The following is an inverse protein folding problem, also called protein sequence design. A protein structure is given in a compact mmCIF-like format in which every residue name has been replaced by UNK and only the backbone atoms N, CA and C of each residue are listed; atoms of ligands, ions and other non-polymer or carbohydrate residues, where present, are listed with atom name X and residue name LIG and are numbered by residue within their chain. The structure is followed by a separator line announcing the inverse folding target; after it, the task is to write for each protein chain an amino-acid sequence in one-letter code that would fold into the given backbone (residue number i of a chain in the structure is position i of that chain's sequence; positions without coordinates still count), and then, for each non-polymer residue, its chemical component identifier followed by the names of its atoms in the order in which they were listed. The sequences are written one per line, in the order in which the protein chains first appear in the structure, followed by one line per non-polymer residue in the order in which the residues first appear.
data_IF_546396609312
#
_entry.id   IF_546396609312
#
_cell.length_a   1.000
_cell.length_b   1.000
_cell.length_c   1.000
_cell.angle_alpha   90.00
_cell.angle_beta   90.00
_cell.angle_gamma   90.00
#
_symmetry.space_group_name_H-M   'P 1'
#
loop_
_entity.id
_entity.type
_entity.pdbx_description
1 polymer ?
#
# COMPACT_ATOMS: atom_id res chain seq x y z
N UNK A 1 10.53 -3.43 10.68
CA UNK A 1 9.56 -4.01 10.28
C UNK A 1 9.61 -5.31 10.18
N UNK A 2 8.39 -6.28 10.39
CA UNK A 2 8.90 -8.12 10.15
C UNK A 2 8.68 -8.22 9.13
N UNK A 3 9.47 -8.03 7.88
CA UNK A 3 9.42 -8.66 6.79
C UNK A 3 10.39 -10.10 6.09
N UNK A 4 9.46 -10.87 5.33
CA UNK A 4 10.53 -11.70 5.17
C UNK A 4 10.69 -12.31 3.82
N UNK A 5 11.05 -11.60 3.07
CA UNK A 5 11.88 -11.33 2.03
C UNK A 5 12.94 -12.43 1.46
N UNK A 6 13.23 -13.14 0.61
CA UNK A 6 14.08 -13.98 0.01
C UNK A 6 15.59 -13.11 -0.74
N UNK A 7 14.50 -11.95 -0.80
CA UNK A 7 15.69 -10.87 -1.75
C UNK A 7 16.83 -10.53 -0.68
N UNK A 8 16.14 -10.04 -0.28
CA UNK A 8 17.30 -9.19 1.38
C UNK A 8 16.59 -9.18 2.38
N UNK A 9 17.41 -9.16 3.66
CA UNK A 9 17.10 -9.04 4.89
C UNK A 9 16.73 -7.75 5.12
N UNK A 10 15.64 -7.70 6.71
CA UNK A 10 15.48 -6.66 7.24
C UNK A 10 16.92 -5.45 7.57
N UNK A 11 18.05 -5.89 8.18
CA UNK A 11 18.99 -4.84 8.36
C UNK A 11 19.88 -4.01 6.96
N UNK A 12 19.91 -5.46 5.91
CA UNK A 12 20.21 -4.41 4.66
C UNK A 12 19.48 -3.36 3.58
N UNK A 13 18.23 -4.22 3.84
CA UNK A 13 17.06 -3.04 3.53
C UNK A 13 16.85 -1.58 3.85
N UNK A 14 16.76 -1.96 5.23
CA UNK A 14 17.11 -0.58 6.13
C UNK A 14 18.40 0.17 5.29
N UNK A 15 19.43 -0.56 5.15
CA UNK A 15 20.96 0.22 4.91
C UNK A 15 20.81 0.78 3.52
N UNK A 16 20.07 0.08 2.44
CA UNK A 16 20.12 0.23 0.71
C UNK A 16 19.16 1.65 1.15
N UNK A 17 18.11 1.53 1.63
CA UNK A 17 17.18 2.48 2.26
C UNK A 17 17.87 3.92 2.65
N UNK A 18 18.70 3.61 3.48
CA UNK A 18 19.33 5.08 4.12
C UNK A 18 20.58 5.48 3.25
N UNK A 19 20.84 4.21 2.16
CA UNK A 19 21.87 5.26 1.49
C UNK A 19 21.19 5.64 0.23
N UNK A 20 19.90 5.22 -0.63
CA UNK A 20 19.15 5.70 -1.40
C UNK A 20 18.83 7.33 -0.87
N UNK A 21 18.10 7.43 0.57
CA UNK A 21 18.23 8.73 0.85
C UNK A 21 19.07 9.18 1.12
N UNK A 22 20.13 9.27 1.41
CA UNK A 22 21.76 10.48 1.29
C UNK A 22 22.01 11.04 0.27
N UNK A 23 21.74 10.06 -0.99
CA UNK A 23 22.60 10.80 -2.11
C UNK A 23 21.16 10.70 -3.13
N UNK A 24 19.72 10.90 -3.04
CA UNK A 24 18.61 11.07 -4.04
C UNK A 24 18.94 12.15 -4.15
N UNK A 25 19.33 13.66 -3.20
CA UNK A 25 19.38 15.15 -4.01
C UNK A 25 20.65 15.72 -4.33
N UNK A 26 21.87 14.91 -4.32
CA UNK A 26 22.91 15.48 -4.07
C UNK A 26 23.15 16.55 -5.63
N UNK A 27 22.61 16.27 -6.72
CA UNK A 27 22.15 17.05 -7.62
C UNK A 27 21.94 18.26 -7.20
N UNK A 28 21.24 18.40 -6.57
CA UNK A 28 20.79 19.93 -6.14
C UNK A 28 22.11 20.54 -5.44
N UNK A 29 23.77 20.27 -5.47
CA UNK A 29 24.69 20.63 -5.00
C UNK A 29 25.42 21.62 -6.04
N UNK A 30 24.60 21.07 -7.24
CA UNK A 30 24.74 22.10 -8.90
C UNK A 30 24.51 23.47 -8.38
N UNK A 31 25.52 24.76 -8.97
CA UNK A 31 25.11 26.12 -8.98
C UNK A 31 24.15 26.56 -9.73
N UNK A 32 23.51 25.47 -11.13
CA UNK A 32 22.76 25.23 -11.83
C UNK A 32 21.29 25.45 -10.87
N UNK A 33 21.00 24.49 -10.47
CA UNK A 33 19.86 24.09 -9.49
C UNK A 33 19.44 25.53 -7.93
N UNK A 34 20.73 25.47 -7.87
CA UNK A 34 20.86 26.27 -6.86
C UNK A 34 20.62 27.66 -7.58
N UNK A 35 21.08 28.25 -8.53
CA UNK A 35 20.14 29.86 -8.89
C UNK A 35 18.77 29.78 -9.45
N UNK A 36 18.64 28.16 -9.72
CA UNK A 36 17.29 27.43 -9.94
C UNK A 36 16.07 28.10 -8.58
N UNK A 37 16.44 27.90 -8.02
CA UNK A 37 16.11 27.86 -6.44
C UNK A 37 15.91 29.57 -5.95
N UNK A 38 16.64 30.25 -6.39
CA UNK A 38 16.88 31.66 -6.07
C UNK A 38 16.37 32.36 -7.32
N UNK A 39 16.35 32.16 -8.41
CA UNK A 39 15.86 33.20 -9.18
C UNK A 39 14.36 32.52 -10.38
N UNK A 40 13.98 30.99 -9.78
CA UNK A 40 12.98 30.53 -10.45
C UNK A 40 13.26 30.36 -11.89
N UNK A 41 14.08 30.52 -12.57
CA UNK A 41 14.33 29.94 -13.91
C UNK A 41 15.19 28.39 -14.04
N UNK A 42 14.27 27.73 -14.87
CA UNK A 42 14.06 26.53 -15.54
C UNK A 42 15.18 25.99 -16.74
N UNK A 43 16.14 25.54 -16.59
CA UNK A 43 17.09 25.14 -17.74
C UNK A 43 17.17 23.65 -17.47
N UNK A 44 17.38 22.74 -18.77
CA UNK A 44 17.72 21.14 -18.93
C UNK A 44 18.76 21.06 -18.07
N UNK A 45 20.02 22.24 -17.51
CA UNK A 45 20.98 22.14 -16.33
C UNK A 45 20.21 21.83 -14.87
N UNK A 46 19.07 22.17 -14.88
CA UNK A 46 18.28 22.24 -13.35
C UNK A 46 17.71 20.47 -13.29
N UNK A 47 17.87 19.99 -14.24
CA UNK A 47 17.63 18.84 -13.46
C UNK A 47 18.69 17.89 -12.89
N UNK A 48 18.50 17.47 -11.72
CA UNK A 48 19.31 16.79 -10.76
C UNK A 48 19.01 15.58 -10.49
N UNK A 49 17.95 14.90 -10.62
CA UNK A 49 17.74 13.71 -10.16
C UNK A 49 18.49 12.56 -11.15
N UNK A 50 18.67 12.57 -12.13
CA UNK A 50 19.26 12.08 -12.95
C UNK A 50 21.22 11.79 -12.88
N UNK A 51 21.66 12.49 -12.81
CA UNK A 51 23.16 12.61 -12.26
C UNK A 51 23.38 12.13 -10.25
N UNK A 52 22.37 12.35 -9.86
CA UNK A 52 22.29 11.89 -8.32
C UNK A 52 22.20 10.51 -8.61
N UNK A 53 21.37 9.98 -9.36
CA UNK A 53 20.61 8.48 -10.30
C UNK A 53 22.17 7.37 -10.58
N UNK A 54 23.08 8.46 -11.06
CA UNK A 54 24.21 7.54 -11.47
C UNK A 54 25.37 7.81 -10.39
N UNK A 55 25.43 9.01 -9.49
CA UNK A 55 26.45 8.76 -8.38
C UNK A 55 25.95 7.68 -7.44
N UNK A 56 24.55 7.32 -7.26
CA UNK A 56 23.95 6.10 -6.71
C UNK A 56 24.15 4.63 -6.79
N UNK A 57 24.32 4.96 -8.39
CA UNK A 57 24.58 3.46 -9.18
C UNK A 57 25.90 3.03 -8.89
N UNK A 58 26.73 4.27 -8.99
CA UNK A 58 28.80 3.65 -9.00
C UNK A 58 28.48 3.43 -7.93
N UNK A 59 28.18 3.85 -6.38
CA UNK A 59 28.35 3.75 -4.92
C UNK A 59 28.20 2.59 -4.81
N UNK A 60 26.30 2.20 -4.99
CA UNK A 60 25.94 0.90 -5.19
C UNK A 60 26.72 -0.28 -5.55
N UNK A 61 27.62 0.09 -6.86
CA UNK A 61 28.51 -1.21 -7.49
C UNK A 61 29.64 -1.42 -6.92
N UNK A 62 30.46 -0.50 -6.09
CA UNK A 62 31.33 -0.45 -5.25
C UNK A 62 31.49 -1.04 -4.16
N UNK A 63 29.91 -0.80 -3.53
CA UNK A 63 29.74 -1.73 -2.02
C UNK A 63 29.17 -3.21 -2.74
N UNK A 64 30.31 -4.31 -2.44
CA UNK A 64 29.98 -5.16 -2.85
C UNK A 64 28.81 -5.44 -2.03
N UNK A 65 28.31 -5.93 -1.47
CA UNK A 65 26.85 -6.34 -0.20
C UNK A 65 26.08 -5.97 -1.01
N UNK A 66 26.15 -4.70 -1.75
CA UNK A 66 24.49 -3.55 -2.28
C UNK A 66 24.69 -3.69 -3.48
N UNK A 67 25.58 -4.05 -4.59
CA UNK A 67 25.65 -4.15 -6.04
C UNK A 67 24.51 -4.91 -6.55
N UNK A 68 23.98 -5.44 -5.98
CA UNK A 68 22.47 -6.03 -6.30
C UNK A 68 21.29 -5.60 -6.39
N UNK A 69 21.35 -4.51 -5.56
CA UNK A 69 20.42 -3.13 -5.39
C UNK A 69 20.23 -2.14 -6.34
N UNK A 70 21.55 -1.88 -6.75
CA UNK A 70 22.21 -0.71 -7.85
C UNK A 70 20.93 -0.14 -8.62
N UNK A 71 20.76 -0.89 -9.25
CA UNK A 71 19.28 -0.39 -10.58
C UNK A 71 18.30 0.12 -9.43
N UNK A 72 17.78 -0.79 -8.89
CA UNK A 72 16.61 -0.60 -7.90
C UNK A 72 17.12 0.90 -7.13
N UNK A 73 18.33 1.36 -6.51
CA UNK A 73 18.76 2.77 -6.10
C UNK A 73 18.73 3.56 -7.35
N UNK A 74 19.07 3.36 -8.26
CA UNK A 74 18.73 4.01 -9.23
C UNK A 74 17.74 5.06 -9.93
N UNK A 75 16.63 3.69 -9.92
CA UNK A 75 15.55 3.95 -10.22
C UNK A 75 14.59 4.44 -9.24
N UNK A 76 14.86 4.49 -8.17
CA UNK A 76 14.52 5.10 -7.21
C UNK A 76 14.65 6.92 -7.53
N UNK A 77 16.42 6.85 -7.23
CA UNK A 77 16.57 8.03 -7.41
C UNK A 77 16.34 9.15 -8.78
N UNK A 78 16.28 8.35 -9.89
CA UNK A 78 16.32 8.73 -10.78
C UNK A 78 14.71 9.51 -10.92
N UNK A 79 13.57 8.88 -10.64
CA UNK A 79 12.28 8.64 -10.76
C UNK A 79 11.60 9.87 -9.54
N UNK A 80 12.09 9.94 -8.83
CA UNK A 80 11.50 10.91 -7.32
C UNK A 80 10.73 11.82 -7.61
N UNK A 81 11.13 12.50 -8.42
CA UNK A 81 9.79 13.51 -8.96
C UNK A 81 9.20 13.59 -9.84
N UNK A 82 8.89 12.03 -10.44
CA UNK A 82 8.25 11.53 -11.45
C UNK A 82 7.50 10.47 -11.17
N UNK A 83 6.62 9.54 -12.07
CA UNK A 83 5.93 8.43 -11.94
C UNK A 83 7.71 7.70 -12.65
N UNK A 84 6.87 5.78 -11.84
CA UNK A 84 7.83 5.22 -11.55
C UNK A 84 7.66 4.54 -13.63
N UNK A 85 8.94 4.26 -14.28
CA UNK A 85 8.32 3.53 -15.50
C UNK A 85 9.54 2.26 -15.33
N UNK A 86 9.66 1.47 -16.60
CA UNK A 86 10.39 0.48 -16.86
C UNK A 86 11.91 1.46 -17.79
N UNK A 87 12.99 0.48 -17.24
CA UNK A 87 14.19 0.58 -17.60
C UNK A 87 14.00 0.70 -19.22
N UNK A 88 13.06 -0.41 -19.96
CA UNK A 88 13.09 -0.67 -21.47
C UNK A 88 12.06 0.52 -22.05
N UNK A 89 13.02 1.43 -23.22
CA UNK A 89 12.44 2.76 -23.57
C UNK A 89 12.65 4.12 -22.75
N UNK A 90 13.18 3.62 -21.91
CA UNK A 90 13.48 4.99 -20.85
C UNK A 90 15.25 6.11 -21.84
N UNK A 91 15.48 5.37 -23.02
CA UNK A 91 16.23 5.99 -23.78
C UNK A 91 17.40 6.67 -23.24
N UNK A 92 17.96 5.84 -22.20
CA UNK A 92 19.13 6.27 -21.25
C UNK A 92 20.68 6.46 -22.00
N UNK A 93 20.49 5.65 -22.98
CA UNK A 93 21.90 6.00 -23.78
C UNK A 93 21.64 7.08 -25.06
N UNK A 94 21.62 8.38 -24.59
CA UNK A 94 21.68 9.46 -25.07
C UNK A 94 22.43 10.68 -25.12
N UNK A 95 23.37 10.78 -26.69
CA UNK A 95 24.79 11.55 -26.11
C UNK A 95 24.29 13.25 -25.72
N UNK A 96 22.83 14.08 -26.12
CA UNK A 96 22.78 15.06 -25.38
C UNK A 96 22.24 15.13 -23.38
N UNK A 97 22.32 14.12 -23.31
CA UNK A 97 21.82 13.85 -21.94
C UNK A 97 23.12 13.42 -21.12
N UNK A 98 23.85 12.63 -21.81
CA UNK A 98 25.13 12.17 -21.10
C UNK A 98 26.00 13.51 -21.47
N UNK A 99 25.98 14.29 -21.77
CA UNK A 99 26.66 15.59 -21.92
C UNK A 99 26.07 17.08 -21.17
N UNK A 100 24.83 16.66 -20.98
CA UNK A 100 24.42 17.71 -19.82
C UNK A 100 24.35 16.85 -18.55
N UNK A 101 24.63 15.51 -18.12
CA UNK A 101 24.99 15.35 -17.27
C UNK A 101 26.05 15.22 -16.59
N UNK A 102 27.17 15.15 -17.48
CA UNK A 102 28.70 15.51 -17.13
C UNK A 102 28.66 16.72 -16.89
N UNK A 103 28.49 18.05 -17.70
CA UNK A 103 28.24 19.06 -17.10
C UNK A 103 28.19 19.09 -16.00
N UNK A 104 26.97 19.18 -15.64
CA UNK A 104 26.45 19.24 -13.93
C UNK A 104 27.29 18.24 -12.90
N UNK A 105 27.60 17.00 -13.36
CA UNK A 105 28.51 16.00 -12.72
C UNK A 105 29.96 17.05 -12.10
N UNK A 106 30.39 18.12 -13.15
CA UNK A 106 31.84 18.31 -12.57
C UNK A 106 31.53 19.94 -12.14
N UNK A 107 30.42 20.52 -12.19
CA UNK A 107 30.07 21.73 -11.45
C UNK A 107 29.66 21.03 -9.27
N UNK A 108 28.88 20.09 -9.69
CA UNK A 108 28.69 19.36 -8.35
C UNK A 108 30.19 19.09 -7.96
N UNK A 109 30.78 18.50 -8.17
CA UNK A 109 32.25 17.59 -8.14
C UNK A 109 33.12 19.32 -7.57
N UNK A 110 32.71 20.40 -8.00
CA UNK A 110 33.56 21.35 -7.56
C UNK A 110 32.97 22.24 -6.47
N UNK A 111 31.45 22.39 -6.19
CA UNK A 111 31.09 22.69 -5.33
C UNK A 111 31.17 21.98 -4.47
N UNK A 112 30.98 20.65 -3.95
CA UNK A 112 31.29 19.83 -2.96
C UNK A 112 32.87 19.85 -2.56
N UNK A 113 33.82 20.05 -3.11
CA UNK A 113 35.45 20.37 -2.99
C UNK A 113 35.40 22.06 -1.78
N UNK A 114 34.40 22.58 -2.39
CA UNK A 114 34.02 23.83 -1.37
C UNK A 114 33.67 24.05 -0.32
N UNK A 115 32.59 22.78 0.15
CA UNK A 115 31.72 22.67 0.53
C UNK A 115 31.99 21.50 1.82
N UNK A 116 32.57 21.96 2.81
CA UNK A 116 32.97 21.34 4.01
C UNK A 116 32.05 20.37 4.79
N UNK A 117 30.77 20.95 4.83
CA UNK A 117 30.13 20.43 5.45
C UNK A 117 29.39 19.12 4.34
N UNK A 118 29.23 19.35 3.50
CA UNK A 118 28.69 18.19 2.35
C UNK A 118 29.77 17.54 1.90
N UNK A 119 31.27 18.24 2.16
CA UNK A 119 32.26 17.17 2.05
C UNK A 119 32.51 15.79 2.90
N UNK A 120 32.04 16.30 4.39
CA UNK A 120 32.44 15.86 5.76
C UNK A 120 31.14 14.75 5.95
N UNK A 121 30.05 15.15 5.34
CA UNK A 121 29.03 14.30 5.39
C UNK A 121 28.94 13.03 3.69
N UNK A 122 30.06 13.07 3.01
CA UNK A 122 29.85 12.10 2.06
C UNK A 122 30.97 11.56 2.48
N UNK A 123 32.43 11.74 3.15
CA UNK A 123 33.22 11.03 4.01
C UNK A 123 32.41 10.15 4.92
N UNK A 124 31.75 10.66 5.72
CA UNK A 124 30.90 9.50 7.10
C UNK A 124 30.44 8.87 6.60
N UNK A 125 29.72 8.79 5.57
CA UNK A 125 29.34 8.00 5.08
C UNK A 125 29.92 6.86 3.86
N UNK A 126 30.63 7.15 3.51
CA UNK A 126 31.67 6.51 2.51
C UNK A 126 31.30 6.78 1.07
N UNK A 127 30.84 8.12 0.98
CA UNK A 127 30.25 7.86 -0.89
C UNK A 127 30.92 8.48 -1.39
N UNK A 128 31.59 8.36 -2.53
CA UNK A 128 32.44 8.69 -3.56
C UNK A 128 32.01 9.11 -4.57
N UNK A 129 32.90 10.05 -4.87
CA UNK A 129 32.70 10.97 -6.62
C UNK A 129 33.46 10.25 -7.39
N UNK A 130 33.11 9.75 -8.37
CA UNK A 130 34.40 8.74 -9.15
C UNK A 130 34.89 10.05 -10.46
N UNK A 131 35.69 9.54 -11.04
CA UNK A 131 36.00 10.29 -12.44
C UNK A 131 35.22 10.19 -13.33
N UNK A 132 33.88 10.40 -13.27
CA UNK A 132 33.00 10.21 -14.79
C UNK A 132 33.18 10.51 -15.97
N UNK A 133 33.35 9.59 -16.68
CA UNK A 133 32.66 10.24 -18.21
C UNK A 133 32.14 9.36 -19.10
N UNK A 134 32.02 9.69 -20.32
CA UNK A 134 30.85 9.56 -21.43
C UNK A 134 30.73 7.87 -21.23
N UNK A 135 31.69 7.48 -21.58
CA UNK A 135 31.78 5.82 -21.80
C UNK A 135 31.29 5.19 -20.22
N UNK A 136 31.27 5.67 -19.42
CA UNK A 136 30.85 5.18 -18.10
C UNK A 136 29.47 5.57 -18.11
N UNK A 137 28.60 6.65 -18.14
CA UNK A 137 27.27 6.89 -18.30
C UNK A 137 26.69 5.86 -19.27
N UNK A 138 27.07 5.84 -20.23
CA UNK A 138 26.85 4.68 -21.52
C UNK A 138 27.23 3.11 -20.59
N UNK A 139 28.04 2.89 -20.83
CA UNK A 139 28.19 1.42 -19.99
C UNK A 139 27.05 0.99 -19.12
N UNK A 140 26.86 1.86 -18.12
CA UNK A 140 25.59 2.24 -16.71
C UNK A 140 24.12 2.09 -17.33
N UNK A 141 23.58 2.56 -18.45
CA UNK A 141 22.82 2.81 -19.43
C UNK A 141 22.47 1.42 -19.98
N UNK A 142 23.45 0.71 -20.71
CA UNK A 142 23.57 -0.54 -21.34
C UNK A 142 23.30 -1.74 -19.63
N UNK A 143 24.42 -1.70 -18.83
CA UNK A 143 23.85 -2.42 -17.53
C UNK A 143 22.34 -2.50 -17.31
N UNK A 144 21.56 -1.33 -17.31
CA UNK A 144 20.68 -1.13 -16.74
C UNK A 144 19.15 -1.79 -17.58
N UNK A 145 19.45 -1.81 -19.37
CA UNK A 145 18.56 -2.13 -20.27
C UNK A 145 18.74 -3.41 -20.06
N UNK A 146 19.48 -4.53 -19.79
CA UNK A 146 19.53 -5.85 -19.26
C UNK A 146 18.98 -5.82 -17.88
N UNK A 147 18.97 -5.01 -16.95
CA UNK A 147 18.48 -5.33 -15.66
C UNK A 147 17.38 -5.71 -15.47
N UNK A 148 16.28 -6.19 -16.44
CA UNK A 148 14.90 -6.93 -15.92
C UNK A 148 15.40 -8.60 -16.45
N UNK A 149 16.03 -9.35 -15.84
CA UNK A 149 16.73 -10.91 -15.38
C UNK A 149 15.30 -11.16 -15.19
N UNK A 150 13.97 -10.80 -15.53
CA UNK A 150 12.69 -11.26 -15.46
C UNK A 150 13.47 -12.94 -15.70
N UNK A 151 13.05 -13.71 -14.49
CA UNK A 151 13.00 -15.31 -14.35
C UNK A 151 11.44 -15.33 -14.21
N UNK A 152 10.96 -15.36 -15.62
CA UNK A 152 9.58 -16.15 -16.22
C UNK A 152 9.35 -17.39 -15.22
N UNK A 153 10.60 -18.29 -15.10
CA UNK A 153 10.18 -19.54 -14.50
C UNK A 153 10.27 -18.83 -12.61
N UNK A 154 9.86 -18.13 -11.67
CA UNK A 154 9.94 -17.91 -10.86
C UNK A 154 9.53 -16.57 -10.82
N UNK A 155 7.91 -16.90 -10.90
CA UNK A 155 6.67 -15.62 -10.84
C UNK A 155 6.58 -14.73 -9.52
N UNK A 156 6.70 -15.50 -8.21
CA UNK A 156 6.55 -14.76 -6.82
C UNK A 156 7.87 -14.22 -6.41
N UNK A 157 8.98 -14.68 -7.21
CA UNK A 157 10.50 -13.81 -7.11
C UNK A 157 10.14 -12.27 -7.55
N UNK A 158 9.97 -12.95 -8.76
CA UNK A 158 9.42 -11.59 -9.78
C UNK A 158 8.77 -10.75 -9.44
N UNK A 159 7.50 -10.98 -8.34
CA UNK A 159 6.61 -10.25 -7.89
C UNK A 159 7.21 -9.48 -6.60
N UNK A 160 8.25 -10.26 -5.59
CA UNK A 160 8.95 -9.64 -4.92
C UNK A 160 9.76 -8.89 -4.96
N UNK A 161 10.22 -8.88 -6.37
CA UNK A 161 11.41 -7.90 -6.95
C UNK A 161 10.45 -6.37 -6.86
N UNK A 162 9.19 -6.84 -7.72
CA UNK A 162 8.40 -5.65 -8.03
C UNK A 162 7.93 -4.68 -7.02
N UNK A 163 7.79 -5.73 -6.28
CA UNK A 163 7.38 -5.20 -4.71
C UNK A 163 8.31 -4.38 -4.42
N UNK A 164 9.63 -5.10 -4.25
CA UNK A 164 10.74 -4.64 -3.11
C UNK A 164 10.72 -2.73 -4.45
N UNK A 165 11.28 -3.29 -5.22
CA UNK A 165 11.69 -1.55 -6.02
C UNK A 165 10.33 -0.29 -5.84
N UNK A 166 9.14 -1.05 -6.14
CA UNK A 166 7.80 0.17 -5.24
C UNK A 166 7.92 0.33 -3.64
N UNK A 167 8.21 -0.65 -2.95
CA UNK A 167 8.82 0.11 -1.03
C UNK A 167 9.36 0.46 -1.15
N UNK A 168 10.80 0.90 -1.81
CA UNK A 168 12.04 1.46 -1.84
C UNK A 168 11.52 2.97 -2.53
N UNK A 169 10.87 3.03 -3.54
CA UNK A 169 10.30 4.36 -4.14
C UNK A 169 9.19 4.54 -3.32
N UNK A 170 8.33 4.12 -2.59
CA UNK A 170 7.42 4.75 -1.63
C UNK A 170 8.02 5.39 -0.41
N UNK A 171 9.42 4.61 0.23
CA UNK A 171 9.77 5.31 1.38
C UNK A 171 10.53 6.58 0.81
N UNK A 172 11.44 6.32 0.02
CA UNK A 172 12.03 7.93 -0.48
C UNK A 172 11.55 8.84 -1.13
N UNK A 173 10.17 8.98 -1.54
CA UNK A 173 9.27 9.80 -1.92
C UNK A 173 8.60 10.34 -0.86
N UNK A 174 8.18 9.36 0.45
CA UNK A 174 7.48 10.03 1.35
C UNK A 174 8.12 10.91 2.49
N UNK A 175 9.52 9.98 2.68
CA UNK A 175 10.43 10.99 3.15
C UNK A 175 10.93 12.11 2.66
N UNK A 176 11.26 12.55 1.77
CA UNK A 176 11.68 13.51 1.10
C UNK A 176 10.18 14.80 1.15
N UNK A 177 9.20 14.37 1.12
CA UNK A 177 7.62 15.08 1.87
C UNK A 177 8.04 15.00 2.71
N UNK A 178 8.09 14.59 3.45
CA UNK A 178 8.06 15.11 5.58
C UNK A 178 9.04 16.26 5.54
N UNK A 179 10.76 15.48 4.90
CA UNK A 179 11.42 15.99 4.84
C UNK A 179 11.16 17.93 4.74
N UNK A 180 10.95 18.12 3.41
CA UNK A 180 10.46 19.47 2.42
C UNK A 180 9.33 19.81 3.44
N UNK A 181 8.31 19.41 4.37
CA UNK A 181 7.49 19.90 5.11
C UNK A 181 7.35 19.82 6.72
N UNK A 182 8.95 19.87 6.65
CA UNK A 182 8.76 19.41 8.64
C UNK A 182 8.60 18.78 9.24
N UNK A 183 7.93 18.02 8.79
CA UNK A 183 6.97 16.74 9.68
C UNK A 183 7.21 15.70 10.40
N UNK A 184 6.69 15.84 11.49
CA UNK A 184 7.51 14.47 12.54
C UNK A 184 6.84 13.13 12.12
N UNK A 185 8.00 12.51 11.87
CA UNK A 185 7.38 11.14 11.58
C UNK A 185 6.48 10.20 13.29
N UNK A 186 5.27 9.88 12.61
CA UNK A 186 4.29 9.21 14.20
C UNK A 186 4.43 7.82 13.96
N UNK A 187 5.24 6.72 14.75
CA UNK A 187 5.10 5.17 14.73
C UNK A 187 3.37 5.38 14.70
N UNK A 188 3.54 3.80 14.14
CA UNK A 188 2.10 3.10 14.11
C UNK A 188 1.40 2.92 15.55
N UNK A 189 2.52 2.66 16.23
CA UNK A 189 2.51 1.31 18.01
C UNK A 189 1.81 3.35 18.21
N UNK A 190 1.79 3.96 18.64
CA UNK A 190 1.59 5.57 19.16
C UNK A 190 -0.12 5.56 18.39
N UNK A 191 -0.71 5.39 17.30
CA UNK A 191 -1.68 5.25 17.04
C UNK A 191 -2.26 4.38 17.11
N UNK A 192 -2.41 3.13 17.00
CA UNK A 192 -2.96 2.09 16.79
C UNK A 192 -3.11 1.43 17.85
N UNK A 193 -2.09 1.69 19.33
CA UNK A 193 -2.41 0.68 20.67
C UNK A 193 -3.83 1.27 21.32
N UNK A 194 -4.13 2.23 20.82
CA UNK A 194 -5.20 2.51 21.45
C UNK A 194 -6.76 1.92 20.65
N UNK A 195 -6.43 1.41 19.37
CA UNK A 195 -7.64 1.33 18.76
C UNK A 195 -8.11 -0.23 18.90
N UNK A 196 -9.41 -0.39 18.75
CA UNK A 196 -10.01 -1.84 19.62
C UNK A 196 -11.35 -2.01 18.46
N UNK A 197 -11.29 -2.93 17.65
CA UNK A 197 -11.79 -3.29 16.10
C UNK A 197 -13.18 -4.23 17.11
N UNK A 198 -13.51 -4.53 18.05
CA UNK A 198 -14.12 -5.85 18.31
C UNK A 198 -15.77 -4.88 18.23
N UNK A 199 -16.34 -5.42 17.73
CA UNK A 199 -17.94 -4.86 17.80
C UNK A 199 -18.56 -5.44 18.61
N UNK A 200 -18.42 -6.23 19.63
CA UNK A 200 -19.01 -6.84 20.89
C UNK A 200 -20.05 -6.07 21.78
N UNK A 201 -19.69 -4.50 22.20
CA UNK A 201 -20.46 -3.35 22.40
C UNK A 201 -21.67 -2.94 21.97
N UNK A 202 -21.64 -2.85 20.35
CA UNK A 202 -22.31 -2.27 19.99
C UNK A 202 -23.56 -3.45 19.38
N UNK A 203 -23.20 -4.98 19.74
CA UNK A 203 -23.92 -5.80 19.10
C UNK A 203 -25.07 -6.47 20.40
N UNK A 204 -23.94 -6.11 21.74
CA UNK A 204 -24.60 -6.33 22.60
C UNK A 204 -26.50 -5.18 22.98
N UNK A 205 -25.91 -3.85 22.63
CA UNK A 205 -26.76 -3.04 22.60
C UNK A 205 -27.53 -3.52 21.28
N UNK A 206 -27.41 -3.84 20.55
CA UNK A 206 -28.36 -4.07 19.39
C UNK A 206 -29.10 -5.86 19.87
N UNK A 207 -28.84 -6.92 20.84
CA UNK A 207 -29.15 -7.76 20.83
C UNK A 207 -30.89 -7.26 22.14
N UNK A 208 -30.88 -6.20 22.84
CA UNK A 208 -31.78 -5.55 23.81
C UNK A 208 -33.11 -6.05 22.70
N UNK A 209 -33.13 -5.45 21.87
CA UNK A 209 -34.38 -6.15 20.57
C UNK A 209 -34.51 -7.27 19.67
N UNK A 210 -34.26 -8.63 20.42
CA UNK A 210 -33.17 -9.59 19.34
C UNK A 210 -34.12 -10.43 18.29
N UNK A 211 -34.30 -9.62 16.90
CA UNK A 211 -35.45 -10.64 16.20
C UNK A 211 -34.05 -11.78 15.21
N UNK A 212 -34.71 -12.75 15.20
CA UNK A 212 -34.09 -13.44 14.33
C UNK A 212 -33.00 -13.51 13.40
N UNK A 213 -32.56 -12.67 12.71
CA UNK A 213 -31.76 -11.86 11.81
C UNK A 213 -30.77 -11.48 12.68
N UNK A 214 -30.65 -11.32 14.06
CA UNK A 214 -29.75 -10.66 15.11
C UNK A 214 -29.11 -12.04 15.96
N UNK A 215 -30.12 -13.01 16.00
CA UNK A 215 -29.30 -13.82 16.27
C UNK A 215 -28.28 -14.63 15.27
N UNK A 216 -28.87 -14.70 14.68
CA UNK A 216 -28.00 -15.30 13.06
C UNK A 216 -26.64 -14.50 12.86
N UNK A 217 -26.84 -12.94 12.80
CA UNK A 217 -25.82 -12.31 12.49
C UNK A 217 -24.61 -12.42 14.06
N UNK A 218 -24.98 -12.79 14.90
CA UNK A 218 -24.19 -13.47 16.58
C UNK A 218 -23.23 -14.18 16.07
N UNK A 219 -24.39 -14.85 15.67
CA UNK A 219 -23.33 -16.72 15.35
C UNK A 219 -22.81 -16.56 14.34
N UNK A 220 -22.53 -15.91 13.52
CA UNK A 220 -21.96 -15.45 12.17
C UNK A 220 -21.01 -14.80 12.68
N UNK A 221 -20.84 -13.78 13.46
CA UNK A 221 -19.57 -13.17 14.17
C UNK A 221 -18.47 -14.13 14.96
N UNK A 222 -19.59 -14.74 16.03
CA UNK A 222 -19.15 -15.82 16.53
C UNK A 222 -18.00 -16.95 15.90
N UNK A 223 -18.20 -17.57 14.83
CA UNK A 223 -17.68 -17.97 13.57
C UNK A 223 -15.84 -17.42 13.52
N UNK A 224 -16.24 -16.58 13.82
CA UNK A 224 -14.68 -15.53 13.05
C UNK A 224 -14.21 -15.15 14.65
N UNK A 225 -14.85 -15.36 15.73
CA UNK A 225 -14.15 -15.08 17.11
C UNK A 225 -13.53 -16.22 16.89
N UNK A 226 -14.41 -17.63 17.28
CA UNK A 226 -13.28 -18.47 17.85
C UNK A 226 -13.03 -19.52 16.79
N UNK A 227 -12.61 -18.85 15.73
CA UNK A 227 -12.21 -19.91 14.50
C UNK A 227 -11.01 -20.33 14.54
N UNK A 228 -10.33 -21.78 14.77
CA UNK A 228 -9.44 -22.51 14.89
C UNK A 228 -8.38 -22.39 14.15
N UNK A 229 -9.37 -21.61 12.42
CA UNK A 229 -8.57 -22.09 11.17
C UNK A 229 -7.15 -20.86 11.60
N UNK A 230 -7.98 -19.76 12.58
CA UNK A 230 -6.93 -18.32 12.51
C UNK A 230 -5.77 -18.74 13.06
N UNK A 231 -4.47 -18.33 12.12
CA UNK A 231 -3.28 -18.49 12.83
C UNK A 231 -1.99 -17.47 12.22
N UNK A 232 -1.16 -17.60 12.95
CA UNK A 232 -0.18 -16.73 12.98
C UNK A 232 0.45 -17.25 11.41
N UNK A 233 0.73 -18.62 11.36
CA UNK A 233 1.33 -18.92 10.07
C UNK A 233 0.49 -18.87 8.73
N UNK A 234 -0.88 -18.78 8.83
CA UNK A 234 -1.88 -17.98 7.66
C UNK A 234 -1.53 -16.98 7.44
N UNK A 235 -1.81 -16.10 6.79
CA UNK A 235 -2.39 -14.77 6.66
C UNK A 235 -3.47 -14.20 5.64
N UNK A 236 -3.39 -15.69 4.52
CA UNK A 236 -4.71 -15.45 3.30
C UNK A 236 -6.13 -16.12 3.97
N UNK A 237 -7.48 -14.61 4.14
CA UNK A 237 -8.34 -15.59 4.50
C UNK A 237 -9.71 -14.74 3.71
N UNK A 238 -10.41 -15.99 3.68
CA UNK A 238 -11.40 -16.12 3.41
C UNK A 238 -13.28 -15.91 3.55
N UNK A 239 -14.13 -14.71 3.54
CA UNK A 239 -15.14 -14.93 4.70
C UNK A 239 -16.47 -14.78 3.21
N UNK A 240 -16.97 -16.24 3.02
CA UNK A 240 -18.31 -16.60 2.37
C UNK A 240 -19.18 -16.49 2.53
N UNK A 241 -19.96 -15.26 3.10
CA UNK A 241 -21.20 -15.25 3.44
C UNK A 241 -22.36 -14.50 2.43
N UNK A 242 -23.61 -14.89 2.83
CA UNK A 242 -24.66 -13.88 1.97
C UNK A 242 -25.41 -12.48 2.26
N UNK A 243 -25.33 -11.90 1.58
CA UNK A 243 -25.67 -10.41 1.84
C UNK A 243 -26.59 -10.24 3.08
N UNK A 244 -26.34 -9.20 4.00
CA UNK A 244 -26.70 -8.79 5.00
C UNK A 244 -26.39 -9.64 6.37
N UNK A 245 -25.87 -10.81 6.44
CA UNK A 245 -24.82 -11.99 7.50
C UNK A 245 -24.42 -10.72 8.48
N UNK A 246 -23.92 -9.34 8.03
CA UNK A 246 -22.92 -8.35 8.70
C UNK A 246 -21.66 -8.63 8.65
N UNK A 247 -20.97 -9.05 7.42
CA UNK A 247 -19.87 -8.82 6.87
C UNK A 247 -18.95 -7.97 7.61
N UNK A 248 -19.30 -6.20 7.37
CA UNK A 248 -19.15 -5.41 8.05
C UNK A 248 -18.11 -5.65 9.53
N UNK A 249 -18.83 -6.01 10.54
CA UNK A 249 -18.82 -6.27 11.71
C UNK A 249 -18.47 -7.37 11.67
N UNK A 250 -18.05 -8.66 11.03
CA UNK A 250 -17.21 -9.77 10.67
C UNK A 250 -15.63 -9.22 10.24
N UNK A 251 -15.76 -8.48 9.37
CA UNK A 251 -13.89 -8.02 9.04
C UNK A 251 -13.93 -6.88 10.40
N UNK A 252 -14.34 -6.81 11.43
CA UNK A 252 -13.78 -5.64 12.14
C UNK A 252 -13.34 -6.19 13.29
N UNK A 253 -14.27 -7.71 13.51
CA UNK A 253 -13.46 -8.89 14.35
C UNK A 253 -12.38 -9.27 13.99
N UNK A 254 -12.29 -9.98 13.11
CA UNK A 254 -11.19 -10.50 12.20
C UNK A 254 -9.80 -9.78 12.41
N UNK A 255 -10.31 -7.73 12.52
CA UNK A 255 -9.00 -7.56 12.94
C UNK A 255 -8.47 -7.29 14.19
N UNK A 256 -9.80 -7.15 14.88
CA UNK A 256 -9.58 -7.45 16.29
C UNK A 256 -8.89 -9.14 17.12
N UNK A 257 -9.04 -10.24 16.32
CA UNK A 257 -8.67 -11.06 16.30
C UNK A 257 -6.94 -11.24 16.10
N UNK A 258 -6.95 -11.05 14.59
CA UNK A 258 -5.21 -10.84 14.50
C UNK A 258 -4.84 -9.69 15.60
N UNK A 259 -4.68 -8.78 15.61
CA UNK A 259 -4.07 -8.35 16.70
C UNK A 259 -3.91 -8.41 17.90
N UNK A 260 -4.99 -9.55 18.25
CA UNK A 260 -4.71 -9.92 19.30
C UNK A 260 -3.82 -11.31 19.62
N UNK A 261 -4.22 -12.12 18.45
CA UNK A 261 -3.55 -13.44 18.49
C UNK A 261 -1.85 -12.65 18.13
N UNK A 262 -1.97 -11.91 17.12
CA UNK A 262 -0.24 -11.43 16.75
C UNK A 262 0.61 -10.36 18.27
N UNK A 263 -0.13 -9.94 19.21
CA UNK A 263 -0.04 -9.43 20.24
C UNK A 263 0.60 -7.99 19.81
N UNK A 264 0.54 -7.86 18.83
CA UNK A 264 0.94 -6.34 17.94
C UNK A 264 -0.29 -5.74 17.27
N UNK A 265 -0.29 -4.52 17.37
CA UNK A 265 -1.13 -3.72 16.65
C UNK A 265 -0.82 -3.22 14.86
N UNK A 266 -2.05 -3.73 14.13
CA UNK A 266 -1.84 -3.46 12.75
C UNK A 266 -2.09 -2.14 12.43
N UNK A 267 -2.02 -1.71 11.40
CA UNK A 267 -3.16 -0.53 10.18
C UNK A 267 -3.84 -1.50 9.81
N UNK A 268 -5.32 -1.06 9.70
CA UNK A 268 -6.52 -1.70 9.09
C UNK A 268 -7.10 -0.38 7.78
N UNK A 269 -6.90 -1.51 6.92
CA UNK A 269 -7.24 -1.00 5.89
C UNK A 269 -8.22 -1.98 5.14
N UNK A 270 -9.24 -1.01 4.99
CA UNK A 270 -10.91 -1.37 4.57
C UNK A 270 -10.96 -0.90 3.05
N UNK A 271 -10.98 -1.54 1.67
CA UNK A 271 -11.18 -1.71 0.61
C UNK A 271 -12.60 -1.99 0.06
N UNK A 272 -13.35 -0.76 -0.33
CA UNK A 272 -14.59 -1.24 -1.39
C UNK A 272 -14.59 -1.16 -2.61
N UNK A 273 -15.64 -1.93 -3.80
CA UNK A 273 -15.36 -1.69 -4.88
C UNK A 273 -16.39 -0.49 -5.42
N UNK A 274 -16.97 0.13 -4.77
CA UNK A 274 -17.81 1.27 -5.06
C UNK A 274 -17.29 2.52 -3.94
N UNK A 275 -17.80 3.82 -4.43
CA UNK A 275 -17.72 5.07 -3.10
C UNK A 275 -18.59 5.44 -2.47
N UNK A 276 -20.10 4.59 -3.09
CA UNK A 276 -21.28 5.24 -2.28
C UNK A 276 -21.74 4.45 -1.24
N UNK A 277 -21.13 3.43 -1.21
CA UNK A 277 -21.08 2.89 0.17
C UNK A 277 -19.84 3.00 1.35
N UNK A 278 -18.68 3.75 1.05
CA UNK A 278 -17.95 4.36 1.96
C UNK A 278 -18.55 5.18 3.19
N UNK A 279 -19.19 6.14 2.69
CA UNK A 279 -19.82 6.76 3.97
C UNK A 279 -20.60 5.97 4.63
N UNK A 280 -21.50 5.07 4.68
CA UNK A 280 -22.26 3.97 5.66
C UNK A 280 -20.81 3.39 6.38
N UNK A 281 -20.36 2.85 5.60
CA UNK A 281 -19.31 1.46 6.37
C UNK A 281 -18.27 2.56 7.27
N UNK A 282 -17.81 3.95 6.84
CA UNK A 282 -17.19 5.16 7.51
C UNK A 282 -17.85 5.26 8.89
N UNK A 283 -19.36 5.53 9.20
CA UNK A 283 -19.82 5.59 10.09
C UNK A 283 -19.93 4.37 11.19
N UNK A 284 -20.28 2.61 10.58
CA UNK A 284 -20.14 1.67 11.32
C UNK A 284 -18.50 1.94 11.97
N UNK A 285 -17.84 1.88 11.68
CA UNK A 285 -15.95 1.84 11.76
C UNK A 285 -15.70 2.74 12.82
N UNK A 286 -16.53 4.20 12.53
CA UNK A 286 -16.11 5.34 13.77
C UNK A 286 -17.09 5.14 15.23
N UNK A 287 -18.58 4.24 14.85
CA UNK A 287 -19.16 4.16 15.85
C UNK A 287 -18.79 2.85 16.96
N UNK A 288 -18.38 1.61 16.35
CA UNK A 288 -17.23 0.39 16.70
C UNK A 288 -16.48 1.58 17.53
N UNK A 289 -14.91 1.74 17.26
CA UNK A 289 -14.16 2.47 17.63
C UNK A 289 -14.31 3.01 18.53
N UNK A 290 -15.23 4.24 18.48
CA UNK A 290 -15.86 5.26 19.41
C UNK A 290 -16.48 4.87 20.84
N UNK A 291 -16.79 3.36 20.69
CA UNK A 291 -18.07 2.81 21.65
C UNK A 291 -16.47 2.23 22.33
N UNK A 292 -15.36 1.61 21.85
CA UNK A 292 -13.90 1.43 22.82
C UNK A 292 -13.26 2.15 23.06
N UNK A 293 -13.71 3.43 23.24
CA UNK A 293 -12.11 4.36 23.42
C UNK A 293 -12.78 5.39 24.66
N UNK A 294 -12.50 6.26 25.49
CA UNK A 294 -13.13 7.05 26.74
C UNK A 294 -13.88 7.87 26.25
N UNK A 295 -14.78 8.49 26.45
CA UNK A 295 -15.90 9.59 26.01
C UNK A 295 -15.50 10.96 25.51
N UNK A 296 -13.78 11.00 26.18
CA UNK A 296 -13.32 12.32 26.86
C UNK A 296 -12.08 11.98 24.92
N UNK A 297 -12.08 10.74 24.49
CA UNK A 297 -11.08 10.34 23.17
C UNK A 297 -11.96 11.08 21.83
N UNK A 298 -11.16 12.35 21.28
CA UNK A 298 -11.33 12.30 19.79
C UNK A 298 -11.28 11.73 18.85
N UNK A 299 -11.66 11.07 17.79
CA UNK A 299 -11.15 10.39 16.97
C UNK A 299 -11.07 11.41 15.62
N UNK A 300 -9.39 11.76 15.72
CA UNK A 300 -9.38 12.58 14.01
C UNK A 300 -8.73 11.66 13.06
N UNK A 301 -8.17 12.34 11.99
CA UNK A 301 -7.87 11.70 10.66
C UNK A 301 -6.57 11.04 11.20
N UNK A 302 -5.87 10.78 12.02
CA UNK A 302 -4.89 10.21 12.42
C UNK A 302 -5.53 8.85 12.62
N UNK A 303 -6.54 8.53 13.38
CA UNK A 303 -6.85 6.90 14.33
C UNK A 303 -8.18 6.78 12.53
N UNK A 304 -8.83 7.31 12.37
CA UNK A 304 -9.75 6.76 11.09
C UNK A 304 -10.02 7.52 9.89
N UNK A 305 -9.85 7.53 8.90
CA UNK A 305 -10.27 8.50 7.45
C UNK A 305 -10.52 6.97 6.61
N UNK A 306 -11.64 8.37 5.37
CA UNK A 306 -12.12 8.17 4.45
C UNK A 306 -11.34 8.75 3.44
N UNK A 307 -10.81 8.21 2.49
CA UNK A 307 -10.06 7.92 1.70
C UNK A 307 -10.48 7.87 0.10
N UNK A 308 -10.89 8.43 -0.88
CA UNK A 308 -11.42 8.54 -2.03
C UNK A 308 -11.36 9.48 -3.24
N UNK A 309 -11.50 9.78 -3.58
CA UNK A 309 -11.76 10.39 -5.19
C UNK A 309 -12.46 12.19 -4.79
N UNK A 310 -13.36 11.78 -3.56
CA UNK A 310 -14.76 12.76 -3.73
C UNK A 310 -14.31 13.16 -2.60
N UNK A 311 -13.65 12.94 -1.69
CA UNK A 311 -13.25 13.72 -0.53
C UNK A 311 -12.42 15.00 -0.70
N UNK A 312 -13.34 15.91 -0.06
CA UNK A 312 -12.83 17.31 0.13
C UNK A 312 -12.37 17.13 1.78
N UNK A 313 -11.30 17.20 2.21
CA UNK A 313 -10.31 17.35 2.92
C UNK A 313 -10.14 18.93 3.88
N UNK A 314 -10.46 19.83 2.59
CA UNK A 314 -10.23 20.86 3.33
C UNK A 314 -11.37 21.05 4.70
N UNK A 315 -13.05 20.88 3.69
CA UNK A 315 -14.18 21.07 4.55
C UNK A 315 -14.03 19.59 5.66
N UNK A 316 -13.65 18.84 5.57
CA UNK A 316 -13.63 17.68 6.73
C UNK A 316 -12.50 18.26 7.78
N UNK A 317 -11.50 18.43 7.71
CA UNK A 317 -10.50 18.98 8.21
C UNK A 317 -10.65 20.21 9.11
N UNK A 318 -10.38 21.16 8.38
CA UNK A 318 -10.69 22.45 8.87
C UNK A 318 -12.11 23.53 8.89
N UNK A 319 -13.31 22.46 10.43
CA UNK A 319 -14.44 22.91 10.64
C UNK A 319 -14.99 24.54 11.62
N UNK A 320 -13.07 24.74 11.27
CA UNK A 320 -12.81 26.07 12.16
C UNK A 320 -12.60 27.25 11.07
N UNK A 321 -12.94 28.17 11.06
CA UNK A 321 -12.48 29.30 9.96
C UNK A 321 -11.02 29.81 10.36
N UNK A 322 -9.87 29.47 11.66
CA UNK A 322 -9.10 29.88 11.98
C UNK A 322 -7.98 28.47 11.80
N UNK A 323 -7.86 27.34 11.00
CA UNK A 323 -7.02 26.33 10.50
C UNK A 323 -6.21 27.25 9.64
N UNK A 324 -4.79 26.87 10.01
CA UNK A 324 -3.25 27.24 9.50
C UNK A 324 -3.40 26.25 8.17
N UNK A 325 -3.33 26.89 6.98
CA UNK A 325 -3.15 26.63 5.77
C UNK A 325 -1.86 25.61 5.47
N UNK A 326 -0.76 26.10 6.42
CA UNK A 326 0.43 24.74 5.98
C UNK A 326 0.05 23.55 7.47
N UNK A 327 -0.55 23.92 8.52
CA UNK A 327 -1.15 22.99 9.37
C UNK A 327 -1.95 21.52 8.37
N UNK A 328 -3.07 22.47 7.63
CA UNK A 328 -3.96 21.45 6.61
C UNK A 328 -3.24 20.96 5.79
N UNK A 329 -1.91 21.64 4.98
CA UNK A 329 -0.95 20.88 3.93
C UNK A 329 -0.82 19.54 4.71
N UNK A 330 0.23 19.69 5.80
CA UNK A 330 0.27 18.65 6.72
C UNK A 330 -0.34 17.57 6.75
N UNK A 331 -1.60 18.01 7.20
CA UNK A 331 -2.64 16.79 7.74
C UNK A 331 -3.37 15.93 6.27
N UNK A 332 -3.06 17.16 5.08
CA UNK A 332 -3.28 16.36 3.98
C UNK A 332 -2.62 15.31 3.54
N UNK A 333 -1.13 15.93 4.08
CA UNK A 333 0.35 14.65 3.25
C UNK A 333 0.11 13.41 4.27
N UNK A 334 -0.40 13.64 5.42
CA UNK A 334 -0.25 12.69 6.34
C UNK A 334 -1.61 11.66 6.13
N UNK A 335 -2.52 11.96 5.18
CA UNK A 335 -3.76 11.05 4.69
C UNK A 335 -3.38 10.38 3.21
N UNK A 336 -2.78 11.04 2.23
CA UNK A 336 -2.50 10.71 1.34
C UNK A 336 -1.15 9.50 1.32
N UNK A 337 -0.55 9.96 2.14
CA UNK A 337 0.28 8.44 2.67
C UNK A 337 -0.01 7.18 3.12
N UNK A 338 -1.41 7.21 3.99
CA UNK A 338 -2.29 6.27 4.93
C UNK A 338 -1.30 5.95 5.71
N UNK A 339 -0.81 7.23 6.81
CA UNK A 339 -0.49 6.95 7.60
C UNK A 339 -1.36 6.77 8.66
N UNK A 340 -2.83 7.20 8.99
CA UNK A 340 -4.05 6.68 9.73
C UNK A 340 -3.95 5.07 10.38
N UNK A 341 -4.49 5.06 11.44
CA UNK A 341 -4.27 3.29 12.08
C UNK A 341 -5.14 2.46 11.69
N UNK A 342 -6.37 3.46 11.33
CA UNK A 342 -7.59 3.13 9.99
C UNK A 342 -8.11 3.58 8.50
N UNK A 343 -7.90 3.02 7.75
CA UNK A 343 -8.17 3.31 6.47
C UNK A 343 -9.49 3.07 5.62
N UNK A 344 -10.14 3.36 5.26
CA UNK A 344 -11.39 3.14 4.66
C UNK A 344 -11.62 3.53 3.07
N UNK A 345 -10.94 2.92 2.19
CA UNK A 345 -10.85 3.13 0.89
C UNK A 345 -11.26 1.93 -0.04
N UNK A 346 -11.32 2.44 -2.00
CA UNK A 346 -11.61 1.74 -2.66
C UNK A 346 -10.37 0.93 -3.11
N UNK A 347 -11.13 -0.44 -4.10
CA UNK A 347 -9.89 -0.93 -4.22
C UNK A 347 -9.05 -0.54 -5.85
N UNK A 348 -9.56 0.94 -6.27
CA UNK A 348 -9.24 1.86 -7.11
C UNK A 348 -7.44 2.16 -6.44
N UNK A 349 -7.93 3.11 -4.85
CA UNK A 349 -6.78 3.16 -4.62
C UNK A 349 -5.75 2.32 -3.73
N UNK A 350 -6.56 1.02 -3.32
CA UNK A 350 -5.24 0.06 -3.01
C UNK A 350 -4.80 -0.28 -4.18
N UNK A 351 -5.06 -0.57 -5.25
CA UNK A 351 -4.26 -1.89 -6.19
C UNK A 351 -3.30 -0.77 -7.19
N UNK A 352 -3.89 0.43 -7.21
CA UNK A 352 -2.92 1.19 -7.45
C UNK A 352 -1.81 1.88 -7.24
N UNK A 353 -1.85 1.66 -5.54
CA UNK A 353 -0.66 2.18 -4.90
C UNK A 353 0.66 0.88 -4.92
N UNK A 354 -0.69 -0.34 -5.04
CA UNK A 354 0.62 -1.74 -4.75
C UNK A 354 0.82 -1.97 -6.39
N UNK A 355 0.45 -2.17 -7.56
CA UNK A 355 0.45 -2.28 -8.72
C UNK A 355 1.19 -1.26 -9.46
N UNK A 356 0.52 0.07 -9.38
CA UNK A 356 0.32 1.46 -10.44
C UNK A 356 1.87 1.57 -10.40
N UNK A 357 1.82 2.77 -10.88
CA UNK A 357 3.51 3.39 -11.61
C UNK A 357 3.11 4.89 -10.88
N UNK A 358 2.49 5.16 -10.76
CA UNK A 358 1.63 7.07 -10.29
C UNK A 358 2.59 6.93 -8.66
N UNK A 359 3.68 8.29 -9.30
CA UNK A 359 4.25 8.83 -7.32
C UNK A 359 3.04 9.05 -6.13
N UNK A 360 2.23 10.10 -6.80
CA UNK A 360 1.36 10.24 -5.47
C UNK A 360 0.29 8.56 -5.48
N UNK A 361 0.45 7.61 -5.71
CA UNK A 361 -0.33 6.32 -5.69
C UNK A 361 0.55 5.58 -4.51
N UNK A 362 2.16 5.02 -5.25
CA UNK A 362 3.14 4.20 -4.85
C UNK A 362 3.41 4.69 -3.20
N UNK A 363 3.27 5.93 -3.30
CA UNK A 363 3.60 6.55 -1.58
C UNK A 363 2.76 5.97 -0.27
N UNK A 364 1.78 5.57 -0.74
CA UNK A 364 0.93 5.04 0.20
C UNK A 364 1.56 3.24 0.63
N UNK A 365 2.38 2.65 -0.19
CA UNK A 365 2.72 1.43 0.02
C UNK A 365 3.23 0.94 1.05
N UNK A 366 4.45 1.83 1.82
CA UNK A 366 5.11 1.68 2.60
C UNK A 366 4.01 1.51 4.29
N UNK A 367 3.33 2.14 3.92
CA UNK A 367 2.20 2.13 5.00
C UNK A 367 1.21 0.70 4.47
N UNK A 368 0.80 0.37 3.41
CA UNK A 368 0.15 -0.95 3.17
C UNK A 368 1.08 -2.69 3.40
N UNK A 369 1.87 -2.62 3.31
CA UNK A 369 2.79 -3.69 3.81
C UNK A 369 2.36 -3.70 5.53
N UNK A 370 2.92 -5.17 5.93
CA UNK A 370 2.71 -5.37 7.81
C UNK A 370 1.81 -4.53 7.95
N UNK A 371 0.68 -4.57 7.40
CA UNK A 371 -1.13 -4.63 7.37
C UNK A 371 -1.96 -5.13 7.38
N UNK A 372 -3.35 -5.01 8.08
CA UNK A 372 -4.46 -6.25 8.05
C UNK A 372 -5.38 -5.66 6.67
N UNK A 373 -5.73 -5.91 5.37
CA UNK A 373 -5.89 -5.64 4.54
C UNK A 373 -7.68 -6.32 4.58
N UNK A 374 -8.95 -5.66 4.32
CA UNK A 374 -9.82 -5.63 4.61
C UNK A 374 -10.79 -5.81 3.00
N UNK A 375 -10.99 -6.90 1.94
CA UNK A 375 -11.40 -6.69 1.25
C UNK A 375 -12.80 -6.70 1.00
N UNK A 376 -13.57 -6.66 1.24
CA UNK A 376 -15.45 -6.55 1.09
C UNK A 376 -16.17 -6.41 -0.43
N UNK A 377 -16.66 -6.86 -0.86
CA UNK A 377 -17.21 -7.29 -2.17
C UNK A 377 -16.05 -7.57 -3.24
N UNK A 378 -15.27 -8.92 -2.55
CA UNK A 378 -14.13 -8.83 -3.48
C UNK A 378 -14.28 -9.44 -4.93
N UNK A 379 -15.88 -9.96 -5.25
CA UNK A 379 -16.00 -10.43 -6.64
C UNK A 379 -16.35 -9.33 -7.39
N UNK A 380 -16.41 -7.98 -7.26
CA UNK A 380 -16.56 -7.13 -8.23
C UNK A 380 -14.99 -6.80 -9.06
N UNK A 381 -14.27 -7.32 -8.91
CA UNK A 381 -12.64 -7.38 -9.36
C UNK A 381 -12.72 -7.77 -10.53
N UNK A 382 -12.20 -7.44 -11.86
CA UNK A 382 -12.17 -8.24 -12.68
C UNK A 382 -11.70 -9.53 -13.46
N UNK A 383 -12.15 -10.35 -13.25
CA UNK A 383 -11.76 -12.10 -13.47
C UNK A 383 -10.27 -11.87 -14.17
N UNK A 384 -9.94 -10.97 -15.20
CA UNK A 384 -8.70 -11.02 -15.93
C UNK A 384 -7.48 -11.05 -14.99
N UNK A 385 -7.77 -10.04 -13.97
CA UNK A 385 -6.51 -9.58 -13.03
C UNK A 385 -6.71 -10.91 -11.62
N UNK A 386 -7.22 -12.03 -12.23
CA UNK A 386 -7.61 -12.90 -10.74
C UNK A 386 -6.13 -13.90 -10.65
N UNK A 387 -5.07 -14.19 -12.09
CA UNK A 387 -4.09 -15.03 -11.96
C UNK A 387 -2.77 -13.85 -11.42
N UNK A 388 -2.74 -12.25 -11.57
CA UNK A 388 -2.24 -11.51 -10.87
C UNK A 388 -2.34 -11.48 -9.55
N UNK A 389 -3.62 -11.06 -8.98
CA UNK A 389 -4.06 -10.84 -7.82
C UNK A 389 -3.80 -12.34 -6.84
N UNK A 390 -3.30 -13.30 -7.24
CA UNK A 390 -3.40 -14.94 -6.72
C UNK A 390 -2.17 -14.40 -6.44
N UNK A 391 -1.04 -14.20 -7.44
CA UNK A 391 0.51 -14.03 -7.42
C UNK A 391 0.77 -13.15 -6.28
N UNK A 392 -0.10 -11.93 -6.27
CA UNK A 392 0.04 -10.62 -5.56
C UNK A 392 -0.25 -10.73 -3.70
N UNK A 393 -1.43 -11.29 -3.82
CA UNK A 393 -1.48 -11.82 -2.11
C UNK A 393 -0.96 -12.25 -1.63
N UNK A 394 -0.74 -13.73 -2.24
CA UNK A 394 0.38 -14.50 -1.49
C UNK A 394 2.23 -14.49 -1.61
N UNK A 395 2.27 -13.10 -2.09
CA UNK A 395 3.39 -12.31 -1.59
C UNK A 395 3.60 -11.51 -0.90
N UNK A 396 2.30 -10.42 -0.71
CA UNK A 396 2.34 -9.53 0.16
C UNK A 396 1.84 -10.39 1.50
N UNK A 397 1.14 -11.52 1.52
CA UNK A 397 1.06 -12.56 2.76
C UNK A 397 2.38 -12.90 3.50
N UNK A 398 3.21 -13.45 2.45
CA UNK A 398 4.02 -14.37 3.05
C UNK A 398 5.58 -13.42 3.40
N UNK A 399 5.56 -12.89 2.34
CA UNK A 399 6.99 -11.79 2.26
C UNK A 399 6.64 -10.38 3.45
N UNK A 400 5.65 -9.46 2.62
CA UNK A 400 5.40 -8.40 3.01
C UNK A 400 4.94 -8.51 4.35
N UNK A 401 3.92 -9.45 4.79
CA UNK A 401 3.93 -9.95 6.47
C UNK A 401 2.25 -9.03 6.79
N UNK A 402 1.65 -9.14 5.32
CA UNK A 402 0.13 -8.24 5.32
C UNK A 402 -0.73 -9.57 5.34
N UNK A 403 -1.94 -9.08 6.36
CA UNK A 403 -3.00 -10.15 6.74
C UNK A 403 -4.08 -9.92 5.13
N UNK A 404 -4.64 -10.52 5.20
CA UNK A 404 -5.77 -10.42 3.70
C UNK A 404 -7.26 -11.01 4.28
N UNK A 405 -8.01 -10.39 4.42
CA UNK A 405 -9.31 -10.91 4.66
C UNK A 405 -10.02 -10.43 3.33
N UNK A 406 -10.46 -11.50 2.45
CA UNK A 406 -11.42 -11.31 1.35
C UNK A 406 -13.00 -11.34 1.65
N UNK A 407 -14.06 -10.62 1.52
CA UNK A 407 -15.03 -11.38 1.96
C UNK A 407 -15.81 -10.90 0.63
N UNK A 408 -17.19 -12.08 0.55
CA UNK A 408 -17.83 -12.15 -0.52
C UNK A 408 -19.35 -12.95 -0.46
N UNK A 409 -20.11 -11.63 -1.33
CA UNK A 409 -21.47 -13.06 -0.93
C UNK A 409 -21.29 -14.25 -2.07
N UNK A 410 -20.18 -14.49 -3.10
CA UNK A 410 -19.87 -15.67 -4.25
C UNK A 410 -18.54 -14.89 -4.43
N UNK A 411 -17.51 -16.36 -3.45
CA UNK A 411 -15.93 -16.70 -3.60
C UNK A 411 -15.95 -16.26 -5.25
N UNK A 412 -14.74 -15.71 -5.30
CA UNK A 412 -14.61 -15.47 -7.24
C UNK A 412 -13.21 -16.36 -7.21
N UNK A 413 -12.69 -17.53 -7.53
CA UNK A 413 -11.36 -17.78 -8.17
C UNK A 413 -10.00 -17.48 -8.04
N UNK A 414 -9.89 -16.00 -7.19
CA UNK A 414 -8.60 -15.41 -6.94
C UNK A 414 -7.37 -16.39 -5.74
N UNK A 415 -8.48 -17.69 -5.46
CA UNK A 415 -7.32 -18.05 -4.40
C UNK A 415 -6.88 -20.18 -4.97
N UNK A 416 -6.17 -20.18 -5.11
CA UNK A 416 -5.62 -21.83 -4.67
C UNK A 416 -6.28 -22.62 -3.99
N UNK A 417 -6.92 -23.85 -3.96
CA UNK A 417 -7.79 -24.60 -3.00
C UNK A 417 -6.83 -24.55 -1.49
N UNK A 418 -5.94 -24.89 -1.47
CA UNK A 418 -4.46 -24.68 0.10
C UNK A 418 -4.06 -23.51 0.69
N UNK A 419 -4.12 -22.53 -0.59
CA UNK A 419 -3.35 -20.69 -0.02
C UNK A 419 -4.26 -19.90 0.73
N UNK A 420 -5.82 -20.66 1.22
CA UNK A 420 -6.32 -19.56 2.60
C UNK A 420 -7.00 -20.59 3.06
N UNK A 421 -7.80 -20.04 4.09
CA UNK A 421 -8.52 -20.58 5.12
C UNK A 421 -9.90 -20.12 4.96
N UNK A 422 -10.79 -20.48 5.19
CA UNK A 422 -12.23 -20.38 4.88
C UNK A 422 -12.50 -20.33 5.94
N UNK A 423 -13.28 -18.68 6.83
CA UNK A 423 -13.67 -18.84 8.20
C UNK A 423 -15.32 -18.84 8.37
N UNK A 424 -15.79 -18.88 7.14
CA UNK A 424 -17.60 -19.01 7.30
C UNK A 424 -18.02 -20.60 6.71
N UNK A 425 -18.83 -21.14 7.42
CA UNK A 425 -19.37 -22.28 7.10
C UNK A 425 -19.93 -22.54 6.04
N UNK A 426 -19.83 -23.11 4.86
CA UNK A 426 -21.34 -23.08 3.74
C UNK A 426 -22.72 -23.46 3.81
N UNK A 427 -23.09 -23.78 5.60
CA UNK A 427 -24.34 -24.00 5.53
C UNK A 427 -24.97 -22.81 5.88
N UNK A 428 -24.01 -21.66 5.96
CA UNK A 428 -25.12 -20.35 6.02
C UNK A 428 -25.99 -19.93 4.41
N UNK A 429 -25.46 -20.43 3.60
CA UNK A 429 -26.42 -20.01 2.47
C UNK A 429 -27.54 -21.04 2.12
N UNK A 430 -27.80 -21.69 3.32
CA UNK A 430 -29.35 -22.90 3.62
C UNK A 430 -30.12 -21.97 4.42
N UNK A 431 -29.54 -21.13 4.96
CA UNK A 431 -30.53 -20.45 6.14
C UNK A 431 -31.62 -19.69 4.81
N UNK A 432 -32.80 -19.81 5.16
CA UNK A 432 -34.01 -19.16 4.15
C UNK A 432 -34.14 -17.78 4.35
N UNK A 433 -33.75 -17.29 5.64
CA UNK A 433 -33.57 -15.79 5.75
C UNK A 433 -32.72 -14.98 5.68
N UNK A 434 -31.55 -15.64 4.79
CA UNK A 434 -30.79 -15.18 4.08
C UNK A 434 -31.52 -15.05 2.42
N UNK A 435 -31.69 -16.01 2.13
CA UNK A 435 -32.54 -15.93 0.68
C UNK A 435 -33.51 -15.28 0.44
N UNK A 436 -33.61 -13.96 0.17
CA UNK A 436 -34.54 -12.84 -0.24
C UNK A 436 -34.61 -13.20 -1.84
N UNK A 437 -34.33 -13.83 -2.42
CA UNK A 437 -34.92 -13.93 -3.89
C UNK A 437 -35.09 -15.07 -4.12
N UNK A 438 -36.79 -15.37 -4.38
CA UNK A 438 -37.33 -16.05 -4.85
C UNK A 438 -37.48 -16.07 -6.78
N UNK A 439 -36.61 -17.13 -6.93
CA UNK A 439 -36.71 -17.43 -8.53
C UNK A 439 -37.79 -18.12 -9.10
N UNK A 440 -38.86 -17.43 -9.30
CA UNK A 440 -40.06 -18.15 -10.38
C UNK A 440 -39.71 -18.70 -11.52
N UNK A 441 -39.52 -20.43 -12.46
CA UNK A 441 -38.97 -20.40 -13.38
C UNK A 441 -40.39 -20.80 -13.88
N UNK A 442 -40.56 -20.19 -15.47
CA UNK A 442 -41.88 -20.41 -16.02
C UNK A 442 -41.21 -20.94 -17.28
N UNK A 443 -41.34 -22.22 -17.51
CA UNK A 443 -41.10 -22.82 -18.86
C UNK A 443 -41.83 -22.39 -20.38
N UNK A 444 -41.56 -22.11 -21.11
CA UNK A 444 -42.17 -21.50 -22.11
C UNK A 444 -43.35 -22.33 -22.75
N UNK A 445 -44.24 -21.75 -22.40
CA UNK A 445 -46.01 -22.22 -23.13
C UNK A 445 -46.69 -22.74 -21.94
N UNK A 446 -45.92 -22.89 -20.12
CA UNK A 446 -46.75 -23.55 -19.27
C UNK A 446 -47.01 -22.06 -18.10
N UNK A 447 -47.98 -22.25 -17.87
CA UNK A 447 -48.05 -20.73 -16.73
C UNK A 447 -47.92 -21.03 -15.56
N UNK A 448 -47.60 -22.46 -14.85
CA UNK A 448 -47.11 -22.78 -13.37
C UNK A 448 -45.52 -22.44 -13.69
N UNK A 449 -45.09 -22.06 -12.56
CA UNK A 449 -43.58 -21.73 -12.12
C UNK A 449 -43.25 -23.07 -11.55
N UNK A 450 -42.23 -23.80 -11.89
CA UNK A 450 -41.59 -24.63 -11.66
C UNK A 450 -39.75 -24.01 -10.41
N UNK A 451 -39.58 -24.78 -9.73
CA UNK A 451 -38.26 -24.50 -9.13
C UNK A 451 -37.03 -24.63 -9.34
N UNK A 452 -36.37 -24.25 -9.07
CA UNK A 452 -35.06 -24.25 -9.65
C UNK A 452 -33.96 -25.52 -9.62
N UNK A 453 -34.77 -26.71 -8.64
CA UNK A 453 -34.33 -27.60 -8.64
C UNK A 453 -35.23 -28.87 -9.82
N UNK A 454 -36.07 -28.21 -9.93
CA UNK A 454 -36.96 -29.05 -10.98
C UNK A 454 -36.33 -28.70 -12.28
N UNK A 455 -35.79 -27.28 -12.56
CA UNK A 455 -35.20 -26.95 -13.67
C UNK A 455 -33.94 -27.56 -13.94
N UNK A 456 -33.15 -27.69 -13.20
CA UNK A 456 -31.96 -27.95 -13.09
C UNK A 456 -31.51 -29.78 -13.02
N UNK A 457 -32.74 -30.39 -12.82
CA UNK A 457 -32.97 -31.57 -13.08
C UNK A 457 -33.64 -31.94 -14.23
N UNK A 458 -34.52 -31.53 -15.33
CA UNK A 458 -34.83 -31.54 -16.22
C UNK A 458 -34.36 -31.35 -17.16
N UNK A 459 -33.41 -29.98 -16.98
CA UNK A 459 -32.69 -29.49 -18.26
C UNK A 459 -31.05 -28.91 -17.95
#
# INVERSE_FOLDING_TARGET
MSLNLSLIDSKKLAEVTEKIGLMHDLGKASTYFQEYIKCGYKTNLTYHSYVSAIITYINFQEWKELSDFAPLAFKCVQKHHSDLTSFLGDKLDNDALTDQTLCIYNNIKENIKTDQELNNLLTNYNIQLPNLTSNNIKAIAEDLEDFPDIDFDDIEKSMELFLLQNLLFSILIDADKHSANRMKFIPLKEISSILNYSPSKIVAEKNTSPDKLTSLRNKFLNYVNTNPYLSRSQKLYSLTAPTGSGKTFACMEFADVVQHMENKSYRVIYCLPYTSIIDQNYKEFEKVLKSNLPQSFTLDYRYLVKHHHLVDYVKTIAKENDYNIEDLQKDILFIESWESGCIISTFVQLFHSIIGNKNSMIRKFHNIINSIILLDEVQNLPPQYYCLLQVLFKVLAEKFNTYILSCSATQPYIYSKDSYSELAPKSLFNIADFNRVLINIFPLGDDKAIDLNDFCDNY
#
